data_IF_756222770488
#
_entry.id   IF_756222770488
#
_cell.length_a   1.000
_cell.length_b   1.000
_cell.length_c   1.000
_cell.angle_alpha   90.00
_cell.angle_beta   90.00
_cell.angle_gamma   90.00
#
_symmetry.space_group_name_H-M   'P 1'
#
loop_
_entity.id
_entity.type
_entity.pdbx_description
1 polymer ?
#
# COMPACT_ATOMS: atom_id res chain seq x y z
N UNK A 1 -30.41 0.62 11.65
CA UNK A 1 -29.60 -0.65 11.96
C UNK A 1 -28.37 -0.49 11.03
N UNK A 2 -27.07 -1.07 10.96
CA UNK A 2 -26.02 -1.10 10.54
C UNK A 2 -25.87 -2.98 10.80
N UNK A 3 -26.27 -4.16 9.53
CA UNK A 3 -25.96 -4.83 10.09
C UNK A 3 -24.86 -5.52 10.40
N UNK A 4 -24.24 -5.76 11.30
CA UNK A 4 -23.47 -6.90 11.85
C UNK A 4 -22.56 -7.33 10.53
N UNK A 5 -21.76 -6.72 10.09
CA UNK A 5 -21.05 -7.47 8.84
C UNK A 5 -19.78 -8.97 9.40
N UNK A 6 -20.64 -9.77 9.48
CA UNK A 6 -19.88 -11.18 10.09
C UNK A 6 -18.05 -10.92 8.76
N UNK A 7 -17.21 -10.90 9.45
CA UNK A 7 -16.06 -11.21 8.90
C UNK A 7 -15.56 -12.40 8.00
N UNK A 8 -15.70 -13.35 6.98
CA UNK A 8 -15.19 -14.55 6.63
C UNK A 8 -14.19 -14.63 6.33
N UNK A 9 -13.17 -15.89 6.07
CA UNK A 9 -12.06 -16.21 5.43
C UNK A 9 -11.90 -15.62 3.88
N UNK A 10 -12.74 -16.07 3.39
CA UNK A 10 -13.03 -15.21 1.63
C UNK A 10 -13.15 -13.51 2.03
N UNK A 11 -13.60 -13.06 2.67
CA UNK A 11 -13.40 -11.49 2.91
C UNK A 11 -11.85 -11.08 2.77
N UNK A 12 -11.24 -11.23 4.21
CA UNK A 12 -9.44 -11.45 4.12
C UNK A 12 -8.99 -11.68 2.70
N UNK A 13 -9.12 -13.24 2.47
CA UNK A 13 -8.15 -13.44 1.29
C UNK A 13 -8.62 -12.39 0.01
N UNK A 14 -9.69 -12.02 -0.31
CA UNK A 14 -9.97 -11.30 -1.38
C UNK A 14 -9.47 -9.71 -1.06
N UNK A 15 -9.07 -9.24 0.09
CA UNK A 15 -8.35 -7.94 0.68
C UNK A 15 -6.85 -8.22 0.39
N UNK A 16 -6.61 -9.41 0.21
CA UNK A 16 -4.96 -9.28 0.60
C UNK A 16 -4.83 -9.83 -1.14
N UNK A 17 -5.55 -10.40 -1.36
CA UNK A 17 -5.13 -10.39 -3.02
C UNK A 17 -5.28 -9.08 -3.46
N UNK A 18 -6.08 -8.20 -3.51
CA UNK A 18 -6.34 -6.92 -3.94
C UNK A 18 -5.06 -6.41 -3.85
N UNK A 19 -4.27 -6.21 -2.43
CA UNK A 19 -3.13 -5.37 -1.94
C UNK A 19 -1.92 -6.04 -2.63
N UNK A 20 -1.48 -7.67 -3.35
CA UNK A 20 -1.22 -7.72 -3.35
C UNK A 20 -0.64 -7.34 -4.96
N UNK A 21 -2.00 -7.09 -5.95
CA UNK A 21 -1.81 -6.66 -7.08
C UNK A 21 -1.32 -5.56 -7.11
N UNK A 22 -1.60 -4.71 -5.92
CA UNK A 22 -1.02 -3.16 -6.03
C UNK A 22 0.53 -3.28 -5.56
N UNK A 23 0.88 -4.02 -4.77
CA UNK A 23 2.41 -4.29 -4.48
C UNK A 23 3.14 -4.85 -5.17
N UNK A 24 2.64 -5.49 -6.01
CA UNK A 24 2.81 -6.43 -7.29
C UNK A 24 3.73 -4.97 -8.17
N UNK A 25 2.20 -4.38 -8.43
CA UNK A 25 2.13 -2.49 -9.04
C UNK A 25 3.69 -2.02 -9.03
N UNK A 26 3.53 -2.01 -7.76
CA UNK A 26 4.67 -0.48 -6.99
C UNK A 26 6.12 -1.28 -7.28
N UNK A 27 5.87 -2.87 -7.03
CA UNK A 27 7.38 -3.37 -7.11
C UNK A 27 8.34 -3.28 -8.77
N UNK A 28 6.98 -3.51 -9.46
CA UNK A 28 7.46 -3.08 -11.01
C UNK A 28 7.88 -1.93 -11.54
N UNK A 29 6.95 -0.44 -10.88
CA UNK A 29 7.20 0.34 -11.53
C UNK A 29 8.69 0.94 -10.42
N UNK A 30 9.08 0.58 -9.14
CA UNK A 30 10.37 1.04 -8.33
C UNK A 30 11.60 0.47 -9.25
N UNK A 31 11.69 -1.06 -9.49
CA UNK A 31 12.51 -1.45 -10.10
C UNK A 31 12.95 -0.24 -11.43
N UNK A 32 11.84 -0.54 -12.17
CA UNK A 32 11.90 0.35 -13.25
C UNK A 32 12.37 1.55 -13.18
N UNK A 33 11.81 2.07 -12.59
CA UNK A 33 12.69 3.69 -12.13
C UNK A 33 13.83 3.70 -11.74
N UNK A 34 14.32 2.73 -10.84
CA UNK A 34 15.56 2.37 -10.12
C UNK A 34 16.61 2.16 -11.18
N UNK A 35 16.45 1.30 -12.10
CA UNK A 35 17.08 0.33 -13.54
C UNK A 35 17.43 1.35 -14.50
N UNK A 36 16.32 2.76 -14.70
CA UNK A 36 16.01 3.63 -15.08
C UNK A 36 17.63 5.25 -14.24
N UNK A 37 17.47 5.01 -13.48
CA UNK A 37 18.38 5.98 -13.06
C UNK A 37 19.85 5.25 -13.27
N UNK A 38 19.79 4.43 -12.87
CA UNK A 38 21.51 3.69 -13.07
C UNK A 38 21.69 3.40 -14.66
N UNK A 39 23.18 3.88 -14.91
CA UNK A 39 24.17 3.98 -16.50
C UNK A 39 24.80 2.34 -16.56
N UNK A 40 24.34 1.55 -17.12
CA UNK A 40 24.97 0.30 -17.86
C UNK A 40 25.99 0.81 -18.81
N UNK A 41 25.29 1.19 -20.05
CA UNK A 41 26.53 0.90 -20.98
C UNK A 41 26.57 2.68 -21.40
N UNK A 42 27.79 2.70 -22.25
CA UNK A 42 28.05 4.12 -22.84
C UNK A 42 26.82 4.74 -23.18
N UNK A 43 26.52 6.10 -23.28
CA UNK A 43 25.65 7.10 -23.74
C UNK A 43 24.45 6.58 -22.91
N UNK A 44 23.90 6.00 -22.35
CA UNK A 44 22.82 5.99 -21.68
C UNK A 44 22.33 7.17 -21.05
N UNK A 45 22.97 8.06 -20.30
CA UNK A 45 22.85 9.13 -19.70
C UNK A 45 21.81 9.82 -21.15
N UNK A 46 22.67 9.98 -22.35
CA UNK A 46 21.56 10.99 -23.37
C UNK A 46 20.69 10.02 -23.96
N UNK A 47 20.34 8.91 -23.82
CA UNK A 47 19.52 8.05 -24.51
C UNK A 47 18.05 8.55 -23.45
N UNK A 48 18.18 8.35 -21.74
CA UNK A 48 17.63 8.48 -20.65
C UNK A 48 16.95 10.45 -20.86
N UNK A 49 17.67 10.89 -21.11
CA UNK A 49 17.30 12.42 -20.49
C UNK A 49 16.47 12.96 -21.83
N UNK A 50 16.06 12.45 -23.35
CA UNK A 50 15.35 12.41 -24.24
C UNK A 50 13.84 11.73 -24.22
N UNK A 51 13.13 12.13 -24.78
CA UNK A 51 11.72 11.46 -25.04
C UNK A 51 11.18 10.86 -24.51
N UNK A 52 11.00 9.31 -24.56
CA UNK A 52 10.25 8.65 -24.19
C UNK A 52 10.76 7.87 -22.89
N UNK A 53 11.87 7.88 -22.52
CA UNK A 53 12.37 7.71 -21.26
C UNK A 53 12.03 8.21 -19.83
N UNK A 54 12.57 9.49 -20.43
CA UNK A 54 12.33 10.43 -19.14
C UNK A 54 10.69 10.80 -18.82
N UNK A 55 9.75 10.78 -19.73
CA UNK A 55 8.38 10.43 -19.52
C UNK A 55 7.91 9.11 -18.70
N UNK A 56 8.88 7.94 -19.00
CA UNK A 56 8.25 6.56 -18.46
C UNK A 56 8.76 7.00 -16.98
N UNK A 57 10.16 7.68 -16.61
CA UNK A 57 10.32 7.52 -15.41
C UNK A 57 9.37 8.34 -14.45
N UNK A 58 9.13 9.54 -15.28
CA UNK A 58 7.51 10.39 -14.78
C UNK A 58 6.52 9.37 -14.28
N UNK A 59 5.96 8.78 -15.53
CA UNK A 59 5.20 7.91 -15.07
C UNK A 59 5.62 6.62 -14.01
N UNK A 60 6.35 5.94 -13.80
CA UNK A 60 7.06 5.01 -12.84
C UNK A 60 6.83 6.01 -11.30
N UNK A 61 6.93 7.08 -11.44
CA UNK A 61 6.63 7.99 -10.09
C UNK A 61 5.35 8.14 -9.67
N UNK A 62 4.46 8.76 -10.80
CA UNK A 62 3.37 8.47 -10.58
C UNK A 62 2.93 7.47 -10.33
N UNK A 63 2.94 6.29 -11.19
CA UNK A 63 2.43 4.69 -10.26
C UNK A 63 2.65 5.01 -8.62
N UNK A 64 4.03 4.74 -8.39
CA UNK A 64 4.29 4.75 -6.64
C UNK A 64 3.19 5.57 -6.24
N UNK A 65 3.20 7.14 -6.95
CA UNK A 65 2.71 7.82 -5.84
C UNK A 65 1.03 7.68 -5.70
N UNK A 66 0.45 7.23 -6.56
CA UNK A 66 -0.50 6.83 -6.87
C UNK A 66 -1.26 5.62 -6.13
N UNK A 67 -0.38 4.57 -5.95
CA UNK A 67 -0.89 3.09 -5.83
C UNK A 67 -0.59 2.79 -3.99
N UNK A 68 0.76 3.55 -3.61
CA UNK A 68 0.68 4.11 -2.30
C UNK A 68 -0.03 4.80 -1.43
N UNK A 69 -0.71 5.87 -2.13
CA UNK A 69 -1.90 6.20 -1.73
C UNK A 69 -3.11 5.78 -1.09
N UNK A 70 -3.11 4.91 -1.83
CA UNK A 70 -4.57 4.03 -1.71
C UNK A 70 -3.88 3.25 -0.08
N UNK A 71 -3.23 2.67 0.07
CA UNK A 71 -3.11 2.42 1.08
C UNK A 71 -3.23 2.86 2.02
N UNK A 72 -3.07 4.02 2.49
CA UNK A 72 -3.01 5.29 3.11
C UNK A 72 -4.25 6.45 3.32
N UNK A 73 -5.42 6.21 2.28
CA UNK A 73 -6.26 6.87 2.32
C UNK A 73 -6.87 7.29 3.73
N UNK A 74 -7.11 8.56 3.55
CA UNK A 74 -8.17 8.82 4.80
C UNK A 74 -10.02 8.62 4.60
N UNK A 75 -10.25 8.33 3.69
CA UNK A 75 -11.46 8.15 2.88
C UNK A 75 -12.34 6.81 3.80
N UNK A 76 -13.33 6.84 4.50
CA UNK A 76 -13.63 5.41 4.94
C UNK A 76 -14.52 4.96 3.83
N UNK A 77 -14.70 5.12 2.18
CA UNK A 77 -14.77 4.50 1.22
C UNK A 77 -14.02 3.71 0.34
N UNK A 78 -12.70 3.92 0.76
CA UNK A 78 -11.40 3.75 0.04
C UNK A 78 -11.49 2.46 0.80
N UNK A 79 -11.79 1.40 0.38
CA UNK A 79 -11.74 -0.27 0.87
C UNK A 79 -10.22 -0.95 0.93
N UNK A 80 -9.60 -0.25 -0.18
CA UNK A 80 -8.25 -0.32 -0.04
C UNK A 80 -7.14 -0.25 0.88
N UNK A 81 -7.79 1.16 1.57
CA UNK A 81 -6.79 1.34 2.69
C UNK A 81 -6.53 0.46 3.99
N UNK A 82 -5.27 0.80 5.04
CA UNK A 82 -5.36 -0.18 5.91
C UNK A 82 -6.34 0.45 6.96
N UNK A 83 -6.63 1.99 7.07
CA UNK A 83 -7.70 2.28 8.01
C UNK A 83 -8.81 1.38 7.95
N UNK A 84 -9.22 1.41 6.51
CA UNK A 84 -10.59 0.70 6.24
C UNK A 84 -10.61 -0.85 6.98
N UNK A 85 -9.64 -1.40 6.34
CA UNK A 85 -9.41 -2.94 6.73
C UNK A 85 -9.16 -2.93 8.65
N UNK A 86 -8.57 -2.28 8.82
CA UNK A 86 -8.60 -2.43 10.47
C UNK A 86 -9.74 -1.67 11.03
N UNK A 87 -10.38 -0.81 10.49
CA UNK A 87 -11.76 -0.19 11.36
C UNK A 87 -12.76 -1.65 11.18
N UNK A 88 -12.83 -2.40 10.22
CA UNK A 88 -13.94 -3.33 9.57
C UNK A 88 -13.47 -4.41 10.94
N UNK A 89 -11.89 -4.85 11.10
CA UNK A 89 -11.61 -5.90 11.91
C UNK A 89 -11.57 -5.82 13.14
N UNK A 90 -11.42 -4.38 13.52
CA UNK A 90 -11.74 -4.06 15.05
C UNK A 90 -13.11 -4.28 15.25
N UNK A 91 -14.27 -3.41 14.42
CA UNK A 91 -15.43 -3.31 14.99
C UNK A 91 -16.52 -4.26 14.41
N UNK A 92 -15.98 -5.49 14.13
CA UNK A 92 -16.66 -6.45 13.31
C UNK A 92 -16.37 -7.82 14.25
N UNK A 93 -17.16 -9.05 14.15
CA UNK A 93 -17.01 -10.02 14.71
C UNK A 93 -16.79 -10.84 13.34
N UNK A 94 -15.86 -12.04 13.90
CA UNK A 94 -15.42 -12.69 13.04
C UNK A 94 -16.51 -13.99 12.92
N UNK A 95 -16.66 -14.32 11.54
CA UNK A 95 -17.61 -15.99 11.68
C UNK A 95 -17.15 -17.03 12.45
N UNK A 96 -18.03 -17.82 12.55
CA UNK A 96 -17.23 -18.89 13.34
C UNK A 96 -16.43 -19.92 12.58
N UNK A 97 -16.78 -20.04 10.93
CA UNK A 97 -16.03 -20.76 10.41
C UNK A 97 -14.23 -19.92 10.43
N UNK A 98 -14.28 -18.57 10.39
CA UNK A 98 -13.19 -17.63 10.30
C UNK A 98 -12.01 -18.24 11.83
N UNK A 99 -12.74 -17.96 12.99
CA UNK A 99 -12.68 -18.37 14.43
C UNK A 99 -11.98 -20.21 14.27
N UNK A 100 -13.01 -20.97 13.74
CA UNK A 100 -12.30 -21.78 13.78
C UNK A 100 -11.07 -22.38 12.83
N UNK A 101 -10.79 -21.52 11.45
CA UNK A 101 -9.40 -21.22 11.00
C UNK A 101 -8.42 -20.72 11.37
N UNK A 102 -8.82 -19.98 12.24
CA UNK A 102 -7.86 -19.20 13.61
C UNK A 102 -7.07 -20.24 14.48
N UNK A 103 -8.29 -21.56 15.21
CA UNK A 103 -7.33 -21.88 15.94
C UNK A 103 -7.09 -23.44 15.44
N UNK A 104 -7.02 -24.12 14.04
CA UNK A 104 -7.71 -25.14 13.58
C UNK A 104 -5.58 -24.94 13.09
N UNK A 105 -5.14 -24.09 12.64
CA UNK A 105 -3.94 -23.41 12.59
C UNK A 105 -2.96 -23.32 13.42
N UNK A 106 -3.26 -23.51 14.71
CA UNK A 106 -2.63 -23.29 15.95
C UNK A 106 -2.01 -24.18 16.24
N UNK A 107 -1.59 -25.70 15.81
CA UNK A 107 -1.31 -27.04 15.88
C UNK A 107 -0.15 -27.29 15.22
N UNK A 108 0.13 -26.76 13.56
CA UNK A 108 1.25 -27.09 12.64
C UNK A 108 1.56 -26.30 11.21
N UNK A 109 1.27 -24.77 11.83
CA UNK A 109 2.03 -23.74 11.02
C UNK A 109 2.52 -22.34 11.59
N UNK A 110 3.46 -21.90 10.88
CA UNK A 110 3.85 -20.55 11.29
C UNK A 110 2.75 -19.43 11.56
N UNK A 111 1.66 -19.82 11.22
CA UNK A 111 0.60 -18.76 11.89
C UNK A 111 0.51 -17.66 12.97
N UNK A 112 0.54 -16.68 12.79
CA UNK A 112 1.02 -15.60 14.00
C UNK A 112 -0.38 -15.29 14.76
N UNK A 113 -1.39 -15.75 14.55
CA UNK A 113 -2.80 -15.82 14.99
C UNK A 113 -3.59 -17.16 15.29
N UNK A 114 -4.24 -17.00 16.86
CA UNK A 114 -4.94 -17.84 17.45
C UNK A 114 -6.47 -17.46 17.87
N UNK A 115 -6.75 -16.34 17.79
CA UNK A 115 -7.83 -15.64 18.16
C UNK A 115 -7.87 -14.89 17.60
N UNK A 116 -8.95 -14.04 18.24
CA UNK A 116 -9.04 -12.11 18.10
C UNK A 116 -8.60 -10.91 18.63
N UNK A 117 -8.35 -11.69 19.62
CA UNK A 117 -7.78 -10.68 20.60
C UNK A 117 -6.17 -10.43 20.33
N UNK A 118 -5.14 -11.22 19.94
CA UNK A 118 -3.96 -11.17 18.85
C UNK A 118 -4.05 -10.51 17.71
N UNK A 119 -5.20 -10.70 17.14
CA UNK A 119 -4.97 -10.25 15.46
C UNK A 119 -5.72 -8.43 15.93
N UNK A 120 -5.87 -8.40 16.89
CA UNK A 120 -6.41 -6.63 16.86
C UNK A 120 -5.08 -5.66 17.89
N UNK A 121 -4.09 -7.21 18.84
CA UNK A 121 -2.84 -6.35 19.22
C UNK A 121 -2.24 -6.56 17.86
N UNK A 122 -2.30 -6.99 17.18
CA UNK A 122 -1.40 -7.06 15.98
C UNK A 122 -1.19 -5.58 15.11
N UNK A 123 -3.04 -5.44 15.16
CA UNK A 123 -3.62 -4.36 14.28
C UNK A 123 -2.98 -3.04 14.68
N UNK A 124 -3.11 -3.21 15.95
CA UNK A 124 -2.78 -1.70 16.72
C UNK A 124 -1.27 -1.28 16.50
N UNK A 125 -0.47 -2.54 17.10
CA UNK A 125 0.77 -2.44 16.42
C UNK A 125 1.60 -1.49 14.97
N UNK A 126 0.47 -2.17 14.03
CA UNK A 126 1.03 -1.80 12.60
C UNK A 126 0.00 -0.41 12.58
N UNK A 127 -0.70 0.27 13.28
CA UNK A 127 -1.59 1.57 13.27
C UNK A 127 0.04 2.60 13.77
N UNK A 128 0.65 2.04 15.19
CA UNK A 128 1.12 2.87 15.63
C UNK A 128 2.50 2.83 14.77
N UNK A 129 3.31 2.12 13.61
CA UNK A 129 4.03 2.00 12.79
C UNK A 129 3.72 3.20 11.45
N UNK A 130 2.23 2.80 11.58
CA UNK A 130 1.87 3.61 9.97
C UNK A 130 2.09 5.33 10.51
N UNK A 131 1.78 5.66 11.76
CA UNK A 131 1.18 6.69 12.60
C UNK A 131 2.93 7.56 12.64
N UNK A 132 3.59 6.45 13.67
CA UNK A 132 5.08 7.03 13.28
C UNK A 132 6.06 7.43 11.93
N UNK A 133 5.11 7.22 10.82
CA UNK A 133 5.69 7.51 9.29
C UNK A 133 4.22 8.27 8.80
N UNK A 134 3.73 9.38 9.71
CA UNK A 134 2.66 10.48 9.21
C UNK A 134 3.11 11.00 8.46
N UNK A 135 4.59 11.71 8.46
CA UNK A 135 5.18 12.62 8.05
C UNK A 135 4.99 12.87 6.31
N UNK A 136 6.05 11.30 5.75
CA UNK A 136 6.20 11.04 5.18
C UNK A 136 4.48 10.00 4.31
N UNK A 137 3.90 9.89 4.32
CA UNK A 137 2.51 9.12 4.42
C UNK A 137 1.73 10.92 3.58
N UNK A 138 1.97 11.75 4.47
CA UNK A 138 1.42 13.26 4.26
C UNK A 138 1.98 13.68 3.06
N UNK A 139 3.61 13.76 2.39
CA UNK A 139 3.97 13.82 1.46
C UNK A 139 2.89 13.07 0.63
N UNK A 140 3.55 12.05 0.62
CA UNK A 140 2.82 11.16 -0.66
C UNK A 140 1.38 11.55 -0.73
N UNK A 141 0.39 11.64 -0.17
CA UNK A 141 -0.83 12.50 -0.03
C UNK A 141 -0.97 13.84 -0.85
N UNK A 142 -0.09 14.33 -0.58
CA UNK A 142 0.41 15.80 -1.67
C UNK A 142 0.92 15.47 -2.98
N UNK A 143 1.30 14.91 -3.16
CA UNK A 143 2.01 14.45 -4.35
C UNK A 143 1.02 13.66 -5.09
N UNK A 144 0.08 12.81 -4.70
CA UNK A 144 -0.62 12.73 -5.20
C UNK A 144 -1.88 13.88 -5.56
N UNK A 145 -2.31 14.67 -4.61
CA UNK A 145 -3.30 15.45 -4.62
C UNK A 145 -2.43 16.88 -5.50
N UNK A 146 -1.72 16.92 -5.95
CA UNK A 146 -0.91 18.05 -7.14
C UNK A 146 -1.06 16.73 -8.23
N UNK A 147 -0.78 15.50 -8.54
CA UNK A 147 -0.81 14.89 -9.71
C UNK A 147 -2.49 15.05 -10.37
N UNK A 148 -3.30 15.39 -9.16
CA UNK A 148 -4.77 15.72 -9.92
C UNK A 148 -5.03 16.72 -10.20
N UNK A 149 -4.51 18.16 -9.29
CA UNK A 149 -4.74 18.87 -9.80
C UNK A 149 -4.23 19.42 -11.04
N UNK A 150 -2.69 19.06 -11.52
CA UNK A 150 -2.05 19.55 -13.10
C UNK A 150 -3.03 18.75 -14.16
N UNK A 151 -3.97 17.74 -13.54
CA UNK A 151 -5.46 17.28 -14.80
C UNK A 151 -5.99 18.33 -14.97
N UNK A 152 -6.67 19.25 -13.86
CA UNK A 152 -7.08 20.30 -13.92
C UNK A 152 -7.00 21.14 -15.05
N UNK A 153 -7.60 21.23 -16.20
CA UNK A 153 -7.46 22.13 -17.17
C UNK A 153 -6.97 24.09 -16.51
N UNK A 154 -7.49 24.01 -15.77
CA UNK A 154 -7.49 25.90 -14.96
C UNK A 154 -5.55 25.92 -13.95
N UNK A 155 -4.70 24.93 -14.07
CA UNK A 155 -4.07 25.26 -12.62
C UNK A 155 -2.94 24.45 -13.63
N UNK A 156 -2.20 25.19 -14.74
CA UNK A 156 -0.97 24.77 -15.77
C UNK A 156 0.27 24.91 -15.00
N UNK A 157 0.45 24.39 -13.68
CA UNK A 157 1.14 24.38 -12.92
C UNK A 157 2.50 22.93 -13.15
N UNK A 158 3.77 23.64 -13.36
CA UNK A 158 4.85 22.58 -13.87
C UNK A 158 4.73 21.07 -13.42
N UNK A 159 4.62 19.97 -13.92
CA UNK A 159 5.06 18.29 -13.39
C UNK A 159 5.74 18.29 -12.41
N UNK A 160 4.94 17.64 -10.69
CA UNK A 160 5.81 17.61 -9.41
C UNK A 160 6.73 16.87 -10.00
N UNK A 161 7.74 16.92 -9.76
CA UNK A 161 8.82 15.83 -9.94
C UNK A 161 8.87 15.33 -8.18
N UNK A 162 8.43 14.30 -8.31
CA UNK A 162 8.08 13.11 -7.04
C UNK A 162 9.44 12.92 -6.98
N UNK A 163 10.47 12.75 -6.08
CA UNK A 163 11.55 12.28 -5.76
C UNK A 163 11.68 10.69 -5.28
N UNK A 164 11.79 9.97 -5.96
CA UNK A 164 11.92 8.39 -5.41
C UNK A 164 13.07 8.73 -4.48
N UNK A 165 12.60 8.81 -3.28
CA UNK A 165 13.97 8.77 -1.84
C UNK A 165 14.15 7.29 -1.48
N UNK A 166 14.69 7.18 -0.41
CA UNK A 166 14.78 6.19 0.26
C UNK A 166 12.83 6.15 1.67
N UNK A 167 12.92 7.44 1.70
CA UNK A 167 11.37 7.23 2.16
C UNK A 167 10.53 6.68 1.24
N UNK A 168 9.99 6.08 0.16
CA UNK A 168 9.03 5.64 -0.70
C UNK A 168 9.55 4.48 -0.30
N UNK A 169 10.80 3.93 -0.47
CA UNK A 169 11.42 2.57 -0.11
C UNK A 169 10.92 1.89 1.33
N UNK A 170 10.95 2.62 2.40
CA UNK A 170 10.03 2.61 3.49
C UNK A 170 8.95 2.28 3.77
N UNK A 171 7.78 3.55 3.09
CA UNK A 171 6.88 3.47 2.93
C UNK A 171 5.97 2.06 2.13
N UNK A 172 7.27 1.46 1.04
CA UNK A 172 6.56 0.34 0.41
C UNK A 172 6.97 -0.73 1.57
N UNK A 173 8.34 -0.89 2.55
CA UNK A 173 8.20 -1.80 3.05
C UNK A 173 7.45 -2.02 4.10
N UNK A 174 6.47 -0.93 4.61
CA UNK A 174 5.81 -0.96 5.56
C UNK A 174 4.43 -1.36 5.28
N UNK A 175 4.08 -1.29 3.64
CA UNK A 175 2.93 -1.95 3.07
C UNK A 175 3.38 -3.54 3.15
N UNK A 176 4.40 -3.69 2.99
CA UNK A 176 4.92 -5.27 2.62
C UNK A 176 4.65 -5.51 3.96
N UNK A 177 5.46 -5.05 5.01
CA UNK A 177 5.10 -5.71 6.48
C UNK A 177 3.73 -5.74 7.02
N UNK A 178 2.55 -4.88 6.50
CA UNK A 178 1.23 -4.85 6.73
C UNK A 178 0.72 -6.23 6.36
N UNK A 179 1.24 -6.20 4.46
CA UNK A 179 0.30 -7.85 4.39
C UNK A 179 0.89 -8.76 4.58
N UNK A 180 2.22 -8.74 4.93
CA UNK A 180 2.47 -10.19 5.43
C UNK A 180 2.41 -10.37 6.99
N UNK A 181 2.20 -9.42 7.87
CA UNK A 181 1.36 -9.80 9.29
C UNK A 181 0.24 -10.46 9.01
N UNK A 182 -0.88 -9.43 8.07
CA UNK A 182 -2.05 -10.13 7.70
C UNK A 182 -2.23 -11.20 6.93
N UNK A 183 -1.09 -11.88 6.15
CA UNK A 183 -1.10 -12.71 5.39
C UNK A 183 -0.95 -13.96 6.29
N UNK A 184 0.13 -14.30 6.95
CA UNK A 184 0.41 -15.47 7.37
C UNK A 184 -0.30 -15.30 8.93
N UNK A 185 -1.31 -14.66 9.22
CA UNK A 185 -1.96 -14.48 10.12
C UNK A 185 -3.32 -15.45 9.91
#
# INVERSE_FOLDING_TARGET
MKENMLITKEYIENWLKLHWDLLVQLHIAKHNALRLKENRFPNEEIVKKHGFFSMYFEQMKLILAIQLSKFFSKSDQQKLSFRYLFNVIKNNDFSEEFKDYLKSHSIDSDNLFHNREEVIQCILNLENKINRKKKIIKKLEDARNKVYAHTDPLNQEKPFLIPISDEYAEILKLCEETYNVLRVG
#
